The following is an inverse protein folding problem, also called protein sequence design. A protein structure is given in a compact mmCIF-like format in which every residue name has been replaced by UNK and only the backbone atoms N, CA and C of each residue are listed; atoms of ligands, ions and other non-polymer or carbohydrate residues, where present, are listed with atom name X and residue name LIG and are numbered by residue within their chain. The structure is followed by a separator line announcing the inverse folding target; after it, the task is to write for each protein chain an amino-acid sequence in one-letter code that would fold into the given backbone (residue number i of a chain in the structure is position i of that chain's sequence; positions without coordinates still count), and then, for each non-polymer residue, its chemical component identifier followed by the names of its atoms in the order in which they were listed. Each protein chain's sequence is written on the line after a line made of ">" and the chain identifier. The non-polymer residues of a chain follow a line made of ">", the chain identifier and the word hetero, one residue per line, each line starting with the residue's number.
data_IF_565114788357
#
_entry.id   IF_565114788357
#
_cell.length_a   1.000
_cell.length_b   1.000
_cell.length_c   1.000
_cell.angle_alpha   90.00
_cell.angle_beta   90.00
_cell.angle_gamma   90.00
#
_symmetry.space_group_name_H-M   'P 1'
#
loop_
_entity.id
_entity.type
_entity.pdbx_description
1 polymer ?
#
# COMPACT_ATOMS: atom_id res chain seq x y z
N UNK A 1 -12.89 -36.48 -31.70
CA UNK A 1 -11.94 -35.79 -32.70
C UNK A 1 -12.11 -34.72 -31.92
N UNK A 2 -13.24 -33.97 -31.45
CA UNK A 2 -14.07 -33.07 -31.34
C UNK A 2 -13.23 -32.85 -29.62
N UNK A 3 -12.99 -33.51 -29.10
CA UNK A 3 -12.31 -33.25 -27.26
C UNK A 3 -10.82 -32.68 -27.34
N UNK A 4 -10.16 -33.39 -28.73
CA UNK A 4 -9.33 -32.49 -28.89
C UNK A 4 -8.56 -31.39 -29.40
N UNK A 5 -9.60 -30.75 -30.35
CA UNK A 5 -10.31 -29.60 -30.75
C UNK A 5 -10.19 -28.65 -29.71
N UNK A 6 -11.02 -29.07 -28.50
CA UNK A 6 -11.62 -28.05 -27.30
C UNK A 6 -10.27 -28.09 -26.31
N UNK A 7 -9.83 -29.03 -25.97
CA UNK A 7 -7.96 -29.18 -25.16
C UNK A 7 -7.57 -28.31 -25.75
N UNK A 8 -7.08 -28.61 -27.05
CA UNK A 8 -5.69 -27.41 -28.04
C UNK A 8 -6.45 -25.89 -28.07
N UNK A 9 -7.26 -25.42 -28.22
CA UNK A 9 -8.24 -24.45 -27.94
C UNK A 9 -7.75 -24.08 -26.78
N UNK A 10 -8.61 -24.38 -25.40
CA UNK A 10 -8.08 -24.05 -24.18
C UNK A 10 -6.42 -23.84 -24.03
N UNK A 11 -5.43 -24.44 -24.77
CA UNK A 11 -4.61 -24.68 -24.16
C UNK A 11 -3.91 -23.35 -24.39
N UNK A 12 -4.43 -22.67 -26.19
CA UNK A 12 -4.07 -21.67 -26.62
C UNK A 12 -4.37 -20.39 -26.02
N UNK A 13 -5.66 -20.58 -25.43
CA UNK A 13 -6.00 -19.74 -24.68
C UNK A 13 -5.17 -19.39 -23.27
N UNK A 14 -4.83 -20.28 -22.64
CA UNK A 14 -4.12 -20.20 -21.52
C UNK A 14 -2.82 -19.77 -21.64
N UNK A 15 -1.94 -20.16 -23.30
CA UNK A 15 -1.04 -19.75 -23.68
C UNK A 15 -1.03 -18.37 -24.39
N UNK A 16 -1.75 -18.09 -24.69
CA UNK A 16 -1.80 -16.24 -25.34
C UNK A 16 -2.35 -15.37 -24.54
N UNK A 17 -3.07 -15.70 -23.38
CA UNK A 17 -3.68 -14.75 -22.22
C UNK A 17 -2.52 -15.05 -20.96
N UNK A 18 -1.54 -15.97 -20.57
CA UNK A 18 -0.39 -16.50 -19.57
C UNK A 18 0.47 -14.91 -19.96
N UNK A 19 0.22 -14.39 -21.58
CA UNK A 19 1.43 -13.24 -21.06
C UNK A 19 1.07 -11.69 -20.44
N UNK A 20 -0.79 -12.05 -20.39
CA UNK A 20 -1.70 -11.02 -19.90
C UNK A 20 -2.02 -10.77 -18.32
N UNK A 21 -1.13 -11.75 -17.81
CA UNK A 21 -1.74 -12.23 -16.13
C UNK A 21 -0.74 -12.01 -15.57
N UNK A 22 -0.96 -10.65 -15.07
CA UNK A 22 0.02 -9.67 -13.87
C UNK A 22 -0.07 -10.26 -12.68
N UNK A 23 0.67 -11.95 -12.60
CA UNK A 23 0.21 -12.75 -11.40
C UNK A 23 1.77 -13.06 -11.40
N UNK A 24 1.60 -12.97 -9.79
CA UNK A 24 3.27 -13.16 -9.28
C UNK A 24 3.04 -14.69 -9.06
N UNK A 25 3.69 -16.05 -9.47
CA UNK A 25 3.51 -17.35 -8.54
C UNK A 25 4.88 -17.40 -8.82
N UNK A 26 4.81 -18.89 -7.31
CA UNK A 26 6.32 -19.09 -6.64
C UNK A 26 6.64 -20.29 -7.56
N UNK A 27 5.86 -20.79 -8.73
CA UNK A 27 6.24 -21.94 -9.38
C UNK A 27 7.25 -21.35 -10.70
N UNK A 28 8.36 -21.49 -10.30
CA UNK A 28 9.86 -21.90 -11.59
C UNK A 28 9.14 -23.10 -12.40
N UNK A 29 9.52 -22.92 -13.57
CA UNK A 29 10.94 -23.95 -14.45
C UNK A 29 11.12 -23.30 -15.55
N UNK A 30 12.68 -22.79 -15.37
CA UNK A 30 13.80 -23.04 -16.76
C UNK A 30 13.64 -22.30 -18.07
N UNK A 31 14.09 -21.12 -18.06
CA UNK A 31 13.54 -20.41 -19.44
C UNK A 31 14.90 -19.16 -18.89
N UNK A 32 16.08 -19.38 -19.29
CA UNK A 32 17.22 -18.62 -19.77
C UNK A 32 17.82 -17.26 -18.93
N UNK A 33 18.67 -16.92 -18.80
CA UNK A 33 19.17 -15.94 -18.07
C UNK A 33 18.73 -14.77 -18.53
N UNK A 34 17.76 -14.50 -19.43
CA UNK A 34 17.02 -13.05 -19.74
C UNK A 34 15.46 -13.01 -19.22
N UNK A 35 15.31 -14.08 -18.79
CA UNK A 35 13.91 -13.57 -17.77
C UNK A 35 13.82 -13.16 -16.63
N UNK A 36 13.39 -12.10 -15.93
CA UNK A 36 13.72 -12.16 -14.86
C UNK A 36 12.12 -12.28 -13.91
N UNK A 37 12.48 -13.16 -13.09
CA UNK A 37 11.47 -13.57 -12.47
C UNK A 37 11.21 -12.92 -11.30
N UNK A 38 9.90 -12.25 -11.02
CA UNK A 38 9.32 -11.50 -9.73
C UNK A 38 9.39 -12.65 -8.78
N UNK A 39 9.79 -11.67 -7.32
CA UNK A 39 9.63 -12.58 -6.26
C UNK A 39 8.32 -12.17 -5.60
N UNK A 40 8.14 -13.22 -4.99
CA UNK A 40 6.21 -13.41 -4.41
C UNK A 40 6.22 -14.12 -2.86
N UNK A 41 5.12 -13.43 -1.94
CA UNK A 41 4.93 -13.93 -1.31
C UNK A 41 4.23 -15.26 -0.93
N UNK A 42 4.24 -16.00 -0.20
CA UNK A 42 3.20 -17.42 -0.25
C UNK A 42 1.58 -17.06 -0.63
N UNK A 43 1.08 -16.21 -0.73
CA UNK A 43 0.02 -15.60 -1.01
C UNK A 43 0.02 -15.07 -2.54
N UNK A 44 1.04 -15.09 -3.09
CA UNK A 44 1.10 -15.15 -4.40
C UNK A 44 1.01 -13.37 -4.99
N UNK A 45 1.19 -12.81 -3.64
CA UNK A 45 1.45 -11.50 -4.41
C UNK A 45 2.79 -11.13 -4.40
N UNK A 46 3.32 -9.93 -5.31
CA UNK A 46 4.76 -9.65 -5.43
C UNK A 46 5.13 -9.43 -4.13
N UNK A 47 6.23 -9.70 -3.61
CA UNK A 47 7.27 -9.01 -2.68
C UNK A 47 7.64 -7.57 -2.84
N UNK A 48 7.26 -6.49 -1.71
CA UNK A 48 7.45 -5.57 -2.47
C UNK A 48 8.97 -4.67 -2.63
N UNK A 49 10.11 -5.46 -2.51
CA UNK A 49 11.20 -5.00 -2.73
C UNK A 49 11.75 -6.41 -3.45
N UNK A 50 11.72 -5.88 -5.22
CA UNK A 50 12.69 -6.96 -6.52
C UNK A 50 13.81 -6.77 -6.28
N UNK A 51 14.69 -7.70 -6.41
CA UNK A 51 16.26 -7.67 -6.77
C UNK A 51 16.34 -8.55 -7.58
N UNK A 52 17.39 -7.91 -8.99
CA UNK A 52 17.59 -8.72 -10.14
C UNK A 52 19.25 -8.46 -10.22
N UNK A 53 20.00 -9.38 -10.57
CA UNK A 53 21.33 -8.20 -11.17
C UNK A 53 22.73 -7.66 -9.98
N UNK A 54 22.61 -7.92 -8.87
CA UNK A 54 22.84 -6.31 -8.36
C UNK A 54 22.21 -5.39 -8.05
N UNK A 55 20.74 -5.23 -8.36
CA UNK A 55 19.89 -3.94 -8.57
C UNK A 55 18.93 -4.56 -7.44
N UNK A 56 18.33 -3.69 -6.66
CA UNK A 56 16.93 -3.82 -6.12
C UNK A 56 16.06 -2.52 -6.33
N UNK A 57 14.83 -2.45 -6.39
CA UNK A 57 14.30 -1.74 -6.57
C UNK A 57 13.00 -1.86 -5.49
N UNK A 58 11.52 -1.09 -5.00
CA UNK A 58 10.24 -0.63 -4.44
C UNK A 58 9.30 -1.52 -6.06
N UNK A 59 8.18 -2.18 -5.65
CA UNK A 59 7.55 -2.66 -6.58
C UNK A 59 6.01 -2.07 -6.33
N UNK A 60 4.92 -1.25 -6.74
CA UNK A 60 3.20 -1.92 -6.38
C UNK A 60 2.82 -2.79 -6.29
N UNK A 61 1.33 -2.58 -5.61
CA UNK A 61 0.79 -4.58 -5.86
C UNK A 61 0.17 -4.88 -7.26
N UNK A 62 0.63 -4.22 -8.05
CA UNK A 62 0.73 -4.92 -9.94
C UNK A 62 2.10 -5.42 -10.48
N UNK A 63 3.16 -4.86 -9.42
CA UNK A 63 4.38 -5.45 -9.41
C UNK A 63 5.17 -4.78 -10.50
N UNK A 64 4.81 -3.06 -10.58
CA UNK A 64 5.29 -2.34 -11.18
C UNK A 64 6.64 -1.66 -10.30
N UNK A 65 7.65 -0.76 -10.87
CA UNK A 65 8.46 -0.60 -10.03
C UNK A 65 7.97 1.47 -9.74
N UNK A 66 8.28 1.40 -8.29
CA UNK A 66 8.40 2.53 -7.91
C UNK A 66 9.13 3.51 -8.41
N UNK A 67 8.66 4.48 -9.16
CA UNK A 67 10.17 5.57 -9.79
C UNK A 67 11.03 6.07 -8.68
N UNK A 68 12.14 5.99 -9.34
CA UNK A 68 12.95 6.62 -8.18
C UNK A 68 13.88 5.21 -6.74
N UNK A 69 13.16 4.86 -6.42
CA UNK A 69 13.06 3.15 -5.73
C UNK A 69 14.44 2.42 -6.06
N UNK A 70 14.86 2.64 -7.22
CA UNK A 70 16.17 1.37 -7.65
C UNK A 70 17.52 1.77 -7.04
N UNK A 71 18.18 0.93 -6.33
CA UNK A 71 19.32 0.78 -5.89
C UNK A 71 20.73 -0.30 -6.00
N UNK A 72 21.98 0.17 -5.92
CA UNK A 72 22.99 -1.07 -6.22
C UNK A 72 23.39 -1.60 -4.85
N UNK A 73 23.33 -2.78 -4.55
CA UNK A 73 23.87 -3.30 -3.66
C UNK A 73 23.25 -3.63 -1.98
N UNK A 74 22.37 -2.56 -2.16
CA UNK A 74 21.42 -2.50 -0.99
C UNK A 74 20.14 -2.69 -0.92
N UNK A 75 19.10 -2.90 -0.02
CA UNK A 75 17.44 -3.32 0.02
C UNK A 75 17.05 -1.65 0.20
N UNK A 76 16.31 -1.37 -0.91
CA UNK A 76 15.75 0.01 -0.70
C UNK A 76 14.56 -0.22 0.61
N UNK A 77 14.26 0.98 1.18
CA UNK A 77 13.13 0.86 2.08
C UNK A 77 12.18 1.65 1.20
N UNK A 78 10.75 0.59 0.92
CA UNK A 78 9.79 0.79 0.27
C UNK A 78 9.15 1.92 1.08
N UNK A 79 8.13 2.75 -0.06
CA UNK A 79 7.20 3.98 0.75
C UNK A 79 6.10 3.50 1.43
N UNK A 80 5.56 4.05 2.41
CA UNK A 80 4.94 3.31 3.20
C UNK A 80 3.41 3.28 2.71
N UNK A 81 2.23 2.75 3.07
CA UNK A 81 0.88 2.99 2.59
C UNK A 81 0.92 4.46 3.26
N UNK A 82 1.07 5.20 3.96
CA UNK A 82 1.10 6.51 4.59
C UNK A 82 1.35 7.27 3.59
N UNK A 83 2.73 7.41 3.15
CA UNK A 83 3.72 7.94 1.95
C UNK A 83 3.18 8.32 0.56
N UNK A 84 2.84 6.90 0.47
CA UNK A 84 1.78 6.87 -0.50
C UNK A 84 0.61 7.41 -1.51
N UNK A 85 -0.16 7.64 -0.44
CA UNK A 85 -1.35 8.34 0.43
C UNK A 85 -0.88 9.89 0.58
N UNK A 86 0.02 10.01 1.14
CA UNK A 86 0.69 11.50 1.29
C UNK A 86 0.80 12.36 -0.07
N UNK A 87 1.73 11.58 -0.81
CA UNK A 87 2.18 12.12 -2.11
C UNK A 87 1.46 11.80 -3.17
N UNK A 88 0.45 11.24 -2.62
CA UNK A 88 -0.97 11.53 -3.62
C UNK A 88 -1.94 12.57 -3.45
N UNK A 89 -2.10 12.86 -2.34
CA UNK A 89 -2.42 14.05 -1.91
C UNK A 89 -2.67 14.90 -2.02
N UNK A 90 -0.67 15.43 -2.10
CA UNK A 90 -0.59 16.63 -2.40
C UNK A 90 -0.34 16.85 -4.42
N UNK A 91 -0.67 15.93 -4.97
CA UNK A 91 -1.11 15.99 -6.16
C UNK A 91 -2.21 16.50 -6.53
N UNK A 92 -2.97 16.30 -6.02
CA UNK A 92 -4.49 16.65 -6.03
C UNK A 92 -4.90 17.83 -5.23
N UNK A 93 -4.59 17.82 -4.03
CA UNK A 93 -4.97 19.41 -3.56
C UNK A 93 -3.90 20.11 -2.57
N UNK A 94 -2.24 19.87 -3.07
CA UNK A 94 -1.48 20.57 -2.47
C UNK A 94 -1.52 20.57 -0.72
N UNK A 95 -2.17 19.27 -0.25
CA UNK A 95 -2.60 19.35 1.47
C UNK A 95 -1.90 17.88 2.02
N UNK A 96 -1.62 18.17 3.08
CA UNK A 96 -0.75 17.60 3.68
C UNK A 96 -1.57 16.15 4.92
N UNK A 97 -3.32 16.38 4.00
CA UNK A 97 -4.39 15.36 4.75
C UNK A 97 -4.32 13.84 5.42
N UNK A 98 -2.80 13.54 4.70
CA UNK A 98 -2.07 12.19 5.33
C UNK A 98 -0.92 12.35 6.40
N UNK A 99 -1.27 12.81 6.65
CA UNK A 99 0.60 12.69 7.99
C UNK A 99 1.06 12.01 8.53
N UNK A 100 2.17 11.20 7.75
CA UNK A 100 3.23 10.24 8.39
C UNK A 100 3.90 10.50 9.34
N UNK A 101 4.48 10.04 10.40
CA UNK A 101 6.16 10.16 10.75
C UNK A 101 6.90 9.64 10.63
N UNK A 102 8.12 8.99 11.31
CA UNK A 102 9.39 8.76 10.83
C UNK A 102 9.69 7.33 10.35
N UNK A 103 8.65 6.42 10.86
CA UNK A 103 8.29 4.97 10.73
C UNK A 103 7.51 4.76 9.37
N UNK A 104 6.65 6.06 8.72
CA UNK A 104 5.83 5.90 8.00
C UNK A 104 4.69 5.46 8.09
N UNK A 105 3.95 5.39 9.76
CA UNK A 105 2.67 5.39 9.87
C UNK A 105 2.15 6.46 10.07
N UNK A 106 0.77 6.18 9.66
CA UNK A 106 -0.32 7.55 10.08
C UNK A 106 -0.08 7.83 11.06
N UNK A 107 0.18 9.34 11.12
CA UNK A 107 -0.16 10.37 12.55
C UNK A 107 -1.49 10.39 13.01
N UNK A 108 -1.49 9.92 14.22
CA UNK A 108 -2.84 9.90 15.03
C UNK A 108 -4.26 10.95 14.29
N UNK A 109 -3.33 12.44 14.41
CA UNK A 109 -4.57 12.85 14.19
C UNK A 109 -4.22 13.66 12.65
N UNK A 110 -5.13 13.47 12.15
CA UNK A 110 -5.00 14.24 10.27
C UNK A 110 -5.74 15.58 10.10
N UNK A 111 -5.41 16.02 9.26
CA UNK A 111 -6.10 17.40 9.20
C UNK A 111 -6.12 18.04 7.41
N UNK A 112 -7.63 18.71 7.17
CA UNK A 112 -7.47 19.12 5.74
C UNK A 112 -7.72 20.86 5.94
N UNK A 113 -7.63 21.37 5.02
CA UNK A 113 -8.03 22.49 5.22
C UNK A 113 -9.26 23.06 5.72
N UNK A 114 -9.96 21.82 5.91
CA UNK A 114 -11.96 22.24 6.70
C UNK A 114 -12.05 21.37 8.00
N UNK A 115 -10.85 20.35 8.36
CA UNK A 115 -11.36 19.03 9.09
C UNK A 115 -10.71 19.01 10.01
N UNK A 116 -10.31 18.40 11.01
CA UNK A 116 -9.57 17.83 11.54
C UNK A 116 -10.17 16.37 11.90
N UNK A 117 -9.60 15.27 12.32
CA UNK A 117 -10.47 13.94 12.56
C UNK A 117 -9.15 12.65 13.18
N UNK A 118 -9.29 12.00 14.03
CA UNK A 118 -8.15 11.08 14.06
C UNK A 118 -8.53 9.69 13.49
N UNK A 119 -7.04 8.93 13.28
CA UNK A 119 -7.04 8.05 12.01
C UNK A 119 -6.21 6.58 13.13
N UNK A 120 -6.44 5.55 12.72
CA UNK A 120 -5.70 4.42 13.13
C UNK A 120 -4.54 4.46 12.43
N UNK A 121 -3.64 3.25 13.05
CA UNK A 121 -2.41 3.36 12.37
C UNK A 121 -2.64 2.45 11.12
N UNK A 122 -3.62 2.10 10.13
CA UNK A 122 -3.71 2.17 8.71
C UNK A 122 -4.12 3.07 8.39
N UNK A 123 -4.33 4.46 8.84
CA UNK A 123 -4.81 5.60 8.25
C UNK A 123 -6.59 5.78 8.23
N UNK A 124 -7.22 4.51 8.83
CA UNK A 124 -8.54 4.47 8.54
C UNK A 124 -9.38 5.58 9.34
N UNK A 125 -10.04 6.10 9.31
CA UNK A 125 -10.70 7.34 10.32
C UNK A 125 -11.63 7.02 11.72
N UNK A 126 -11.43 7.50 12.58
CA UNK A 126 -11.94 6.94 13.70
C UNK A 126 -13.39 7.75 13.66
N UNK A 127 -14.59 7.43 13.58
CA UNK A 127 -15.95 8.06 13.38
C UNK A 127 -16.18 8.64 14.81
N UNK A 128 -17.00 9.94 14.36
CA UNK A 128 -17.17 10.49 15.52
C UNK A 128 -16.01 11.68 16.13
N UNK A 129 -14.84 11.39 15.53
CA UNK A 129 -13.53 12.35 15.58
C UNK A 129 -13.74 13.67 15.06
N UNK A 130 -14.47 13.81 13.94
CA UNK A 130 -13.90 14.83 13.08
C UNK A 130 -14.48 16.38 13.31
N UNK A 131 -13.73 16.95 13.34
CA UNK A 131 -14.14 18.62 14.01
C UNK A 131 -13.82 19.15 13.04
N UNK A 132 -14.91 20.60 12.72
CA UNK A 132 -14.34 21.69 11.33
C UNK A 132 -12.97 22.30 12.11
N UNK A 133 -12.28 22.75 11.36
CA UNK A 133 -11.02 23.68 11.83
C UNK A 133 -11.36 25.31 11.98
N UNK A 134 -12.95 25.57 11.99
CA UNK A 134 -13.28 26.77 12.10
C UNK A 134 -13.71 26.60 13.66
N UNK A 135 -13.91 25.59 14.20
CA UNK A 135 -13.80 25.74 15.50
C UNK A 135 -12.84 25.74 16.40
N UNK A 136 -11.05 26.19 15.71
CA UNK A 136 -10.02 25.93 16.37
C UNK A 136 -9.94 24.55 17.35
N UNK A 137 -10.75 23.61 17.47
CA UNK A 137 -10.72 22.43 18.07
C UNK A 137 -9.94 21.20 17.29
N UNK A 138 -9.30 20.81 17.99
CA UNK A 138 -8.88 19.33 17.59
C UNK A 138 -8.99 18.30 18.21
N UNK A 139 -9.73 17.31 17.39
CA UNK A 139 -9.79 16.12 18.63
C UNK A 139 -8.32 15.54 19.16
N UNK A 140 -8.42 14.80 20.61
CA UNK A 140 -7.61 14.06 20.86
C UNK A 140 -7.05 12.90 20.45
N UNK A 141 -5.97 12.66 19.62
CA UNK A 141 -5.84 11.58 19.48
C UNK A 141 -4.28 10.66 19.89
N UNK A 142 -4.63 9.41 21.09
CA UNK A 142 -3.36 8.62 20.75
C UNK A 142 -3.09 7.56 20.96
N UNK A 143 -2.13 7.55 20.08
CA UNK A 143 -1.60 6.27 19.66
C UNK A 143 -1.90 4.99 20.67
N UNK A 144 -1.44 4.64 22.07
CA UNK A 144 -1.18 3.88 22.67
C UNK A 144 -2.74 3.48 23.11
N UNK A 145 -3.52 4.71 22.90
CA UNK A 145 -5.02 4.10 23.56
C UNK A 145 -5.94 4.44 22.12
N UNK A 146 -5.51 4.08 21.00
CA UNK A 146 -6.21 3.97 20.03
C UNK A 146 -8.03 2.91 19.92
N UNK A 147 -8.92 4.12 20.45
CA UNK A 147 -9.94 3.68 21.88
C UNK A 147 -9.94 2.27 22.09
N UNK A 148 -9.59 1.87 23.13
CA UNK A 148 -9.95 0.42 23.43
C UNK A 148 -11.53 0.03 23.71
N UNK A 149 -12.35 1.47 23.60
CA UNK A 149 -13.90 0.63 23.36
C UNK A 149 -14.35 2.78 22.75
N UNK A 150 -15.13 2.23 21.99
CA UNK A 150 -15.88 3.71 21.37
C UNK A 150 -16.64 4.54 22.64
N UNK A 151 -17.13 3.93 23.46
CA UNK A 151 -16.89 5.16 24.91
C UNK A 151 -16.10 5.57 25.71
N UNK A 152 -15.05 5.78 25.63
CA UNK A 152 -13.82 6.50 25.73
C UNK A 152 -13.12 8.14 25.17
N UNK A 153 -14.10 7.62 23.89
CA UNK A 153 -14.03 8.97 22.92
C UNK A 153 -15.08 10.21 23.64
N UNK A 154 -15.95 9.87 24.12
CA UNK A 154 -16.63 10.67 24.74
C UNK A 154 -16.27 11.62 26.01
N UNK A 155 -15.64 12.55 25.86
CA UNK A 155 -15.41 13.44 26.58
C UNK A 155 -14.70 13.59 27.99
N UNK A 156 -13.29 13.79 28.60
CA UNK A 156 -12.65 13.85 29.28
C UNK A 156 -13.79 15.38 29.68
N UNK A 157 -14.52 14.66 30.33
CA UNK A 157 -15.70 15.89 31.37
C UNK A 157 -14.80 16.08 32.33
N UNK A 158 -13.81 17.55 32.51
CA UNK A 158 -13.28 17.92 33.42
C UNK A 158 -13.99 17.46 35.18
N UNK A 159 -12.99 16.57 35.81
CA UNK A 159 -13.11 16.70 37.42
C UNK A 159 -11.51 16.73 38.07
#
# INVERSE_FOLDING_TARGET
>A
MAVLDLILMFCFVFQVLTPLLHYCTAEEQKYSEAVVVPSCTSSGAFQEVQCHSGECWCVDSRGQEVTGSRTSGQRPRCPSRCEKEQAAALRVRGSLAAGCDSDGLFIPLQCDETSCWCVSVDGQEVGGTRTPQETQLKPSCDRKNMCVSVFLCKVKEHF
#
